data_IF_938378634055
#
_entry.id   IF_938378634055
#
_cell.length_a   1.000
_cell.length_b   1.000
_cell.length_c   1.000
_cell.angle_alpha   90.00
_cell.angle_beta   90.00
_cell.angle_gamma   90.00
#
_symmetry.space_group_name_H-M   'P 1'
#
loop_
_entity.id
_entity.type
_entity.pdbx_description
1 polymer ?
#
# COMPACT_ATOMS: atom_id res chain seq x y z
N UNK A 1 17.46 -25.19 10.37
CA UNK A 1 17.51 -24.72 12.14
C UNK A 1 15.66 -23.99 12.48
N UNK A 2 15.03 -24.09 13.78
CA UNK A 2 14.19 -22.94 14.10
C UNK A 2 14.65 -21.52 14.62
N UNK A 3 13.92 -20.67 14.50
CA UNK A 3 14.12 -19.40 15.20
C UNK A 3 14.87 -19.77 16.49
N UNK A 4 14.79 -20.29 17.37
CA UNK A 4 16.34 -20.54 18.69
C UNK A 4 16.94 -20.70 18.38
N UNK A 5 17.32 -21.85 17.22
CA UNK A 5 18.40 -22.19 16.97
C UNK A 5 19.09 -21.49 16.18
N UNK A 6 18.62 -20.66 15.23
CA UNK A 6 19.16 -19.77 14.51
C UNK A 6 20.04 -18.70 15.59
N UNK A 7 18.87 -18.15 16.78
CA UNK A 7 19.27 -17.16 17.27
C UNK A 7 20.72 -17.77 18.22
N UNK A 8 20.51 -18.88 18.66
CA UNK A 8 21.94 -19.69 19.45
C UNK A 8 23.38 -20.21 18.47
N UNK A 9 23.10 -20.64 17.61
CA UNK A 9 23.78 -20.69 16.47
C UNK A 9 24.61 -19.89 16.05
N UNK A 10 23.71 -18.19 15.46
CA UNK A 10 24.18 -16.73 14.71
C UNK A 10 24.60 -16.69 15.52
N UNK A 11 24.78 -16.47 17.04
CA UNK A 11 25.76 -15.92 18.12
C UNK A 11 27.18 -16.12 17.58
N UNK A 12 27.40 -17.87 17.85
CA UNK A 12 28.76 -17.67 18.04
C UNK A 12 29.30 -17.58 16.37
N UNK A 13 28.80 -17.57 15.25
CA UNK A 13 28.81 -17.17 14.11
C UNK A 13 29.23 -15.55 13.67
N UNK A 14 28.45 -14.89 14.64
CA UNK A 14 28.46 -13.23 15.05
C UNK A 14 29.63 -13.05 15.45
N UNK A 15 29.56 -13.62 16.48
CA UNK A 15 31.30 -13.12 17.67
C UNK A 15 32.59 -13.95 16.64
N UNK A 16 32.37 -14.89 16.08
CA UNK A 16 33.35 -15.50 15.07
C UNK A 16 33.78 -14.11 14.23
N UNK A 17 32.25 -14.03 13.17
CA UNK A 17 32.87 -13.00 12.26
C UNK A 17 33.72 -12.12 12.77
N UNK A 18 32.87 -10.95 13.70
CA UNK A 18 33.35 -9.70 14.10
C UNK A 18 34.80 -10.11 14.90
N UNK A 19 35.43 -11.24 15.41
CA UNK A 19 36.69 -11.29 16.27
C UNK A 19 37.52 -11.64 14.41
N UNK A 20 37.13 -12.18 13.41
CA UNK A 20 38.00 -11.64 11.83
C UNK A 20 38.12 -10.33 11.44
N UNK A 21 37.70 -9.45 11.52
CA UNK A 21 37.15 -8.48 11.04
C UNK A 21 36.41 -8.52 9.76
N UNK A 22 35.46 -9.26 9.94
CA UNK A 22 34.36 -9.74 8.81
C UNK A 22 32.91 -9.13 9.32
N UNK A 23 31.83 -9.18 8.38
CA UNK A 23 30.69 -9.08 8.83
C UNK A 23 29.54 -10.00 8.66
N UNK A 24 28.83 -10.82 9.21
CA UNK A 24 27.72 -11.59 9.00
C UNK A 24 26.36 -10.84 8.68
N UNK A 25 25.96 -11.40 7.46
CA UNK A 25 24.37 -10.96 6.74
C UNK A 25 23.43 -11.99 7.29
N UNK A 26 22.83 -11.18 7.67
CA UNK A 26 21.28 -12.12 7.69
C UNK A 26 20.46 -11.72 6.51
N UNK A 27 19.69 -12.79 6.30
CA UNK A 27 18.50 -12.73 4.79
C UNK A 27 17.49 -13.37 5.90
N UNK A 28 16.13 -13.04 5.70
CA UNK A 28 14.64 -12.79 6.02
C UNK A 28 13.83 -13.08 4.67
N UNK A 29 13.39 -14.17 4.29
CA UNK A 29 12.96 -14.35 3.48
C UNK A 29 11.56 -14.56 3.44
N UNK A 30 10.71 -14.71 2.78
CA UNK A 30 9.34 -14.68 2.82
C UNK A 30 8.63 -15.19 1.70
N UNK A 31 7.54 -16.15 1.39
CA UNK A 31 7.19 -16.05 0.34
C UNK A 31 5.64 -15.61 -0.07
N UNK A 32 6.02 -14.91 -1.01
CA UNK A 32 4.71 -13.33 -1.69
C UNK A 32 3.56 -14.48 -1.62
N UNK A 33 2.53 -13.96 -1.42
CA UNK A 33 1.35 -14.38 -1.25
C UNK A 33 1.25 -16.10 -0.60
N UNK A 34 1.88 -16.52 -0.08
CA UNK A 34 1.70 -17.95 -0.06
C UNK A 34 0.03 -18.19 0.44
N UNK A 35 -0.50 -17.73 1.37
CA UNK A 35 -1.96 -17.47 1.67
C UNK A 35 -2.61 -18.08 0.50
N UNK A 36 -2.97 -17.26 -0.51
CA UNK A 36 -3.26 -17.50 -2.01
C UNK A 36 -2.66 -18.81 -2.64
N UNK A 37 -2.26 -19.29 -2.37
CA UNK A 37 -1.70 -20.52 -2.98
C UNK A 37 -1.97 -21.93 -1.94
N UNK A 38 -2.33 -21.57 -0.68
CA UNK A 38 -2.85 -22.38 0.05
C UNK A 38 -4.22 -22.69 -0.51
N UNK A 39 -5.17 -21.27 -0.44
CA UNK A 39 -6.74 -21.24 -0.70
C UNK A 39 -7.03 -21.97 -2.25
N UNK A 40 -6.20 -21.26 -3.05
CA UNK A 40 -6.44 -21.72 -4.11
C UNK A 40 -6.08 -23.59 -4.54
N UNK A 41 -5.09 -23.75 -4.05
CA UNK A 41 -4.14 -25.11 -4.31
C UNK A 41 -4.21 -25.96 -3.39
N UNK A 42 -4.61 -25.61 -2.30
CA UNK A 42 -4.73 -26.69 -0.79
C UNK A 42 -3.44 -26.55 -0.20
N UNK A 43 -3.33 -27.06 1.25
CA UNK A 43 -2.08 -26.90 1.63
C UNK A 43 -1.33 -28.16 1.21
N UNK A 44 -1.55 -29.30 0.81
CA UNK A 44 -0.57 -30.48 0.17
C UNK A 44 0.56 -29.74 -0.70
N UNK A 45 -0.08 -28.49 -1.56
CA UNK A 45 0.79 -27.99 -2.89
C UNK A 45 1.41 -26.82 -1.61
N UNK A 46 1.01 -26.14 -0.96
CA UNK A 46 1.68 -25.27 -0.14
C UNK A 46 3.21 -26.10 0.40
N UNK A 47 2.60 -26.75 1.45
CA UNK A 47 3.74 -27.66 1.57
C UNK A 47 4.96 -28.19 0.87
N UNK A 48 4.24 -28.41 -0.52
CA UNK A 48 5.67 -28.69 -1.56
C UNK A 48 6.50 -27.14 -1.91
N UNK A 49 5.61 -26.23 -2.33
CA UNK A 49 5.93 -25.02 -2.60
C UNK A 49 7.45 -24.78 -1.44
N UNK A 50 6.68 -25.24 -0.02
CA UNK A 50 7.85 -24.90 1.04
C UNK A 50 8.73 -25.66 0.85
N UNK A 51 8.83 -26.94 0.52
CA UNK A 51 10.24 -27.52 -0.05
C UNK A 51 10.96 -27.24 -1.04
N UNK A 52 10.51 -26.80 -2.05
CA UNK A 52 10.99 -26.23 -2.97
C UNK A 52 11.74 -25.09 -2.89
N UNK A 53 11.42 -24.07 -1.78
CA UNK A 53 11.64 -22.96 -1.44
C UNK A 53 12.60 -23.32 -0.71
N UNK A 54 13.39 -24.43 0.57
CA UNK A 54 13.80 -24.53 1.07
C UNK A 54 15.65 -25.23 0.34
N UNK A 55 14.83 -25.84 -0.65
CA UNK A 55 16.09 -26.64 -1.57
C UNK A 55 16.59 -25.87 -2.10
N UNK A 56 16.05 -24.93 -2.70
CA UNK A 56 16.29 -23.62 -3.54
C UNK A 56 16.88 -23.05 -2.83
N UNK A 57 16.83 -22.15 -1.86
CA UNK A 57 17.91 -21.20 -0.65
C UNK A 57 18.64 -22.13 -0.24
N UNK A 58 18.77 -23.27 0.01
CA UNK A 58 19.99 -24.40 0.47
C UNK A 58 21.27 -24.87 -0.90
N UNK A 59 20.85 -24.48 -2.03
CA UNK A 59 21.24 -24.87 -3.05
C UNK A 59 22.52 -23.41 -3.43
N UNK A 60 21.62 -22.12 -3.02
CA UNK A 60 21.71 -21.19 -3.56
C UNK A 60 22.67 -20.44 -2.25
N UNK A 61 23.09 -20.81 -1.35
CA UNK A 61 23.46 -20.38 0.00
C UNK A 61 24.87 -20.65 0.37
N UNK A 62 25.67 -19.58 0.84
CA UNK A 62 26.83 -20.00 0.99
C UNK A 62 27.04 -21.74 1.64
N UNK A 63 28.32 -22.80 1.75
CA UNK A 63 28.52 -23.94 2.59
C UNK A 63 28.72 -23.48 3.89
N UNK A 64 28.65 -22.49 4.14
CA UNK A 64 28.74 -22.13 5.86
C UNK A 64 27.86 -21.47 6.63
N UNK A 65 26.44 -21.54 5.54
CA UNK A 65 25.29 -20.39 6.21
C UNK A 65 24.75 -21.05 7.18
N UNK A 66 24.26 -20.78 7.76
CA UNK A 66 22.89 -21.00 8.65
C UNK A 66 21.39 -20.91 8.11
N UNK A 67 20.90 -21.97 8.00
CA UNK A 67 19.58 -21.57 7.27
C UNK A 67 18.28 -22.05 8.45
N UNK A 68 17.11 -21.46 8.45
CA UNK A 68 16.73 -21.94 8.92
C UNK A 68 15.04 -21.15 8.60
N UNK A 69 13.83 -22.25 8.91
CA UNK A 69 12.59 -21.63 8.44
C UNK A 69 12.02 -20.70 9.89
N UNK A 70 11.15 -19.90 10.05
CA UNK A 70 11.23 -19.15 11.49
C UNK A 70 9.69 -19.17 11.79
N UNK A 71 8.71 -19.36 10.64
CA UNK A 71 7.34 -19.79 10.70
C UNK A 71 6.51 -19.80 9.70
N UNK A 72 5.27 -20.13 9.52
CA UNK A 72 4.47 -19.99 8.13
C UNK A 72 5.32 -20.82 6.60
N UNK A 73 5.45 -19.44 6.25
CA UNK A 73 6.53 -18.90 4.75
C UNK A 73 7.85 -18.16 5.08
N UNK A 74 8.10 -18.19 6.58
CA UNK A 74 9.38 -17.13 6.52
C UNK A 74 10.21 -18.21 6.70
N UNK A 75 11.86 -17.85 6.18
CA UNK A 75 12.87 -18.31 6.05
C UNK A 75 14.16 -17.36 6.59
N UNK A 76 15.11 -17.87 7.06
CA UNK A 76 16.03 -17.22 7.25
C UNK A 76 17.49 -17.69 6.83
N UNK A 77 18.64 -16.96 6.23
CA UNK A 77 19.48 -17.46 5.88
C UNK A 77 20.99 -16.07 6.69
N UNK A 78 21.77 -16.84 7.15
CA UNK A 78 23.04 -16.32 7.48
C UNK A 78 24.35 -16.58 7.29
N UNK A 79 25.11 -15.64 7.10
CA UNK A 79 26.79 -16.50 6.60
C UNK A 79 27.51 -14.78 6.69
N UNK A 80 29.06 -15.21 6.84
CA UNK A 80 29.61 -14.35 7.15
C UNK A 80 30.31 -13.90 5.52
N UNK A 81 30.54 -12.62 5.34
CA UNK A 81 31.36 -12.04 4.36
C UNK A 81 32.17 -11.20 4.63
N UNK A 82 32.99 -10.74 3.86
CA UNK A 82 33.98 -9.32 3.50
C UNK A 82 33.46 -8.07 3.60
N UNK A 83 33.13 -7.32 4.34
CA UNK A 83 32.56 -5.79 4.72
C UNK A 83 32.95 -5.58 3.62
N UNK A 84 33.57 -5.25 2.96
CA UNK A 84 34.73 -4.69 1.68
C UNK A 84 33.96 -5.36 0.34
N UNK A 85 33.01 -6.50 0.35
CA UNK A 85 32.63 -7.17 -0.83
C UNK A 85 31.21 -7.10 -0.38
N UNK A 86 29.90 -6.40 -0.53
CA UNK A 86 28.87 -6.12 0.03
C UNK A 86 27.99 -6.96 -1.41
N UNK A 87 28.63 -6.80 -2.60
CA UNK A 87 27.79 -7.66 -3.75
C UNK A 87 27.81 -9.58 -3.78
N UNK A 88 28.35 -9.51 -2.54
CA UNK A 88 28.24 -11.10 -1.99
C UNK A 88 26.91 -11.18 -1.78
N UNK A 89 26.78 -10.59 -0.74
CA UNK A 89 24.97 -10.62 -0.22
C UNK A 89 24.09 -10.25 -1.25
N UNK A 90 24.39 -9.26 -2.08
CA UNK A 90 23.48 -8.63 -3.17
C UNK A 90 22.98 -9.78 -4.05
N UNK A 91 24.27 -10.57 -5.22
CA UNK A 91 24.12 -11.41 -5.43
C UNK A 91 23.51 -12.69 -5.00
N UNK A 92 23.50 -13.11 -3.83
CA UNK A 92 23.34 -14.17 -2.77
C UNK A 92 21.35 -13.70 -3.01
N UNK A 93 21.42 -12.61 -2.97
CA UNK A 93 19.44 -12.55 -2.55
C UNK A 93 19.34 -12.58 -3.57
N UNK A 94 19.94 -12.05 -5.15
CA UNK A 94 19.47 -11.21 -6.24
C UNK A 94 19.38 -13.28 -7.28
N UNK A 95 20.29 -13.83 -7.14
CA UNK A 95 20.00 -15.51 -7.66
C UNK A 95 18.73 -16.23 -6.78
N UNK A 96 18.77 -15.62 -5.24
CA UNK A 96 17.42 -16.26 -4.45
C UNK A 96 16.28 -15.88 -5.30
N UNK A 97 15.74 -14.70 -5.42
CA UNK A 97 14.21 -14.12 -5.97
C UNK A 97 14.84 -14.80 -7.40
N UNK A 98 15.85 -14.41 -8.23
CA UNK A 98 15.81 -14.78 -9.39
C UNK A 98 14.58 -16.69 -10.04
N UNK A 99 15.64 -17.39 -8.72
CA UNK A 99 15.24 -18.66 -8.74
C UNK A 99 14.19 -18.82 -8.19
N UNK A 100 13.84 -18.17 -7.33
CA UNK A 100 12.23 -18.74 -6.69
C UNK A 100 11.39 -18.03 -7.77
N UNK A 101 11.48 -17.70 -8.69
CA UNK A 101 10.16 -16.88 -9.59
C UNK A 101 10.00 -17.95 -10.83
N UNK A 102 10.58 -18.84 -10.81
CA UNK A 102 10.50 -20.32 -11.35
C UNK A 102 9.37 -21.45 -11.34
N UNK A 103 8.60 -21.14 -12.28
CA UNK A 103 7.53 -22.45 -11.90
C UNK A 103 7.55 -23.27 -11.14
N UNK A 104 7.22 -23.46 -9.86
CA UNK A 104 7.22 -25.24 -9.12
C UNK A 104 6.29 -25.67 -10.68
N UNK A 105 6.45 -26.86 -11.27
CA UNK A 105 5.77 -27.36 -11.86
C UNK A 105 5.66 -28.87 -10.71
N UNK A 106 4.17 -28.96 -10.26
CA UNK A 106 4.03 -30.31 -9.72
C UNK A 106 2.62 -30.89 -9.93
N UNK A 107 2.41 -32.09 -10.16
CA UNK A 107 0.95 -33.02 -10.46
C UNK A 107 0.16 -32.09 -11.73
N UNK A 108 0.58 -31.35 -12.62
CA UNK A 108 0.21 -30.95 -13.58
C UNK A 108 -0.10 -29.48 -13.30
N UNK A 109 0.14 -28.82 -12.19
CA UNK A 109 0.33 -27.70 -12.31
C UNK A 109 1.21 -26.83 -12.00
N UNK A 110 1.65 -25.46 -12.68
CA UNK A 110 2.20 -25.01 -12.64
C UNK A 110 2.31 -23.69 -11.80
N UNK A 111 2.99 -23.62 -10.57
CA UNK A 111 3.08 -22.57 -9.65
C UNK A 111 3.53 -21.37 -9.62
N UNK A 112 3.02 -20.27 -9.85
CA UNK A 112 3.96 -19.09 -10.07
C UNK A 112 4.30 -18.32 -8.24
N UNK A 113 5.02 -18.43 -7.76
CA UNK A 113 5.72 -17.74 -6.76
C UNK A 113 6.49 -17.07 -6.68
N UNK A 114 7.18 -15.80 -6.03
CA UNK A 114 7.93 -14.86 -6.06
C UNK A 114 8.58 -14.68 -4.20
N UNK A 115 9.62 -14.45 -4.34
CA UNK A 115 9.99 -14.30 -2.74
C UNK A 115 10.41 -12.60 -2.40
N UNK A 116 10.12 -11.94 -1.55
CA UNK A 116 10.38 -11.17 -1.33
C UNK A 116 12.06 -11.27 0.21
N UNK A 117 12.75 -10.44 0.22
CA UNK A 117 13.96 -10.90 0.89
C UNK A 117 14.32 -9.25 1.61
N UNK A 118 14.99 -9.40 2.97
CA UNK A 118 15.39 -8.49 3.86
C UNK A 118 16.69 -8.63 4.01
N UNK A 119 18.07 -7.76 3.89
CA UNK A 119 19.19 -8.06 4.30
C UNK A 119 19.52 -7.42 5.39
N UNK A 120 20.41 -7.50 6.35
CA UNK A 120 20.79 -6.62 7.42
C UNK A 120 22.40 -7.20 7.23
N UNK A 121 23.03 -6.32 8.04
CA UNK A 121 24.42 -6.82 8.27
C UNK A 121 25.14 -6.22 9.94
N UNK A 122 26.36 -7.33 10.54
CA UNK A 122 26.61 -7.06 11.32
C UNK A 122 27.25 -5.81 11.92
N UNK A 123 28.24 -5.16 10.62
CA UNK A 123 29.28 -4.19 10.99
C UNK A 123 28.42 -2.38 10.95
N UNK A 124 27.12 -2.47 10.93
CA UNK A 124 26.63 -0.98 10.71
C UNK A 124 25.32 -0.86 12.00
N UNK A 125 26.05 -0.67 13.46
CA UNK A 125 25.58 -0.91 14.70
C UNK A 125 24.65 -1.35 15.23
N UNK A 126 24.65 -2.74 14.75
CA UNK A 126 23.81 -4.09 14.95
C UNK A 126 24.83 -5.01 16.62
N UNK A 127 23.42 -4.79 17.61
CA UNK A 127 24.08 -5.46 18.94
C UNK A 127 24.90 -7.11 18.99
N UNK A 128 23.61 -7.92 18.05
CA UNK A 128 23.21 -9.17 18.32
C UNK A 128 22.55 -9.55 17.39
N UNK A 129 22.75 -11.13 17.23
CA UNK A 129 21.69 -11.83 16.11
C UNK A 129 20.38 -11.34 15.71
N UNK A 130 19.53 -11.20 17.44
CA UNK A 130 18.30 -10.92 17.56
C UNK A 130 18.07 -9.62 16.49
N UNK A 131 18.95 -8.19 16.89
CA UNK A 131 18.80 -7.22 16.56
C UNK A 131 18.88 -7.45 15.02
N UNK A 132 20.24 -8.10 14.54
CA UNK A 132 20.53 -8.33 13.00
C UNK A 132 18.98 -8.96 12.06
N UNK A 133 18.11 -10.05 13.17
CA UNK A 133 17.18 -10.95 12.38
C UNK A 133 15.73 -9.40 12.35
N UNK A 134 15.90 -8.42 13.43
CA UNK A 134 15.14 -7.42 13.40
C UNK A 134 15.29 -6.43 12.59
N UNK A 135 16.29 -6.03 12.26
CA UNK A 135 16.81 -5.03 11.10
C UNK A 135 16.62 -6.24 9.98
N UNK A 136 16.52 -7.26 9.24
CA UNK A 136 16.55 -7.98 8.34
C UNK A 136 15.01 -7.89 7.55
N UNK A 137 14.25 -8.42 9.04
CA UNK A 137 12.14 -8.01 8.76
C UNK A 137 11.96 -6.79 8.72
N UNK A 138 12.69 -5.29 9.04
CA UNK A 138 12.07 -4.41 8.89
C UNK A 138 12.64 -4.04 7.59
N UNK A 139 13.59 -4.73 6.87
CA UNK A 139 14.13 -4.11 5.18
C UNK A 139 13.29 -5.20 4.76
N UNK A 140 12.64 -6.37 5.16
CA UNK A 140 11.83 -7.54 4.21
C UNK A 140 10.47 -7.02 3.72
N UNK A 141 9.91 -5.95 5.05
CA UNK A 141 8.83 -5.20 5.25
C UNK A 141 8.98 -4.21 3.84
N UNK A 142 9.87 -3.27 3.80
CA UNK A 142 10.23 -2.42 2.68
C UNK A 142 10.23 -3.39 1.42
N UNK A 143 11.09 -4.27 1.30
CA UNK A 143 10.79 -5.00 -0.10
C UNK A 143 9.53 -5.33 -0.68
N UNK A 144 8.90 -5.82 0.39
CA UNK A 144 7.23 -6.27 -0.12
C UNK A 144 6.54 -4.82 -0.18
N UNK A 145 6.49 -3.89 0.68
CA UNK A 145 5.87 -2.72 0.12
C UNK A 145 6.76 -1.59 -1.16
N UNK A 146 7.68 -2.00 -1.45
CA UNK A 146 8.30 -1.18 -2.45
C UNK A 146 8.11 -2.59 -3.82
N UNK A 147 6.97 -3.54 -3.93
CA UNK A 147 6.28 -4.10 -4.64
C UNK A 147 6.47 -5.75 -5.07
N UNK A 148 6.63 -5.47 -3.69
CA UNK A 148 7.39 -7.22 -3.81
C UNK A 148 8.36 -7.90 -4.83
N UNK A 149 8.78 -9.61 -4.73
CA UNK A 149 9.20 -9.83 -5.53
C UNK A 149 10.79 -9.58 -6.05
N UNK A 150 11.28 -9.32 -4.98
CA UNK A 150 13.10 -8.24 -4.29
C UNK A 150 13.33 -8.27 -3.54
N UNK A 151 15.20 -8.04 -3.25
CA UNK A 151 15.50 -7.93 -2.17
C UNK A 151 15.87 -6.60 -1.43
N UNK A 152 15.36 -6.00 -0.12
CA UNK A 152 15.84 -4.69 0.22
C UNK A 152 17.08 -5.00 1.23
N UNK A 153 18.29 -3.36 1.41
CA UNK A 153 19.32 -3.34 2.43
C UNK A 153 18.48 -2.81 3.61
N UNK A 154 18.54 -3.14 5.24
CA UNK A 154 18.20 -2.41 6.16
C UNK A 154 19.04 -1.11 5.96
N UNK A 155 18.28 0.06 6.28
CA UNK A 155 18.62 1.16 6.50
C UNK A 155 17.97 1.66 7.57
N UNK A 156 18.52 2.72 8.51
CA UNK A 156 18.38 3.39 9.85
C UNK A 156 16.92 4.36 9.52
N UNK A 157 16.79 4.56 8.12
CA UNK A 157 15.49 5.27 7.84
C UNK A 157 14.59 4.52 7.64
N UNK A 158 14.60 3.66 7.70
CA UNK A 158 13.12 2.31 7.26
C UNK A 158 12.62 1.86 8.49
N UNK A 159 13.59 1.81 9.74
CA UNK A 159 13.14 2.02 11.09
C UNK A 159 12.20 3.45 11.45
N UNK A 160 13.13 4.25 11.18
CA UNK A 160 12.15 5.58 11.47
C UNK A 160 10.79 5.30 10.93
N UNK A 161 10.85 5.18 9.47
CA UNK A 161 9.59 4.96 8.43
C UNK A 161 8.65 4.38 9.41
N UNK A 162 8.85 3.47 9.99
CA UNK A 162 8.07 2.44 10.17
C UNK A 162 7.56 2.84 12.03
N UNK A 163 8.61 3.47 12.61
CA UNK A 163 7.85 3.99 14.30
C UNK A 163 7.17 4.76 14.10
N UNK A 164 7.38 6.03 12.85
CA UNK A 164 6.82 7.26 12.35
C UNK A 164 5.21 6.57 11.42
N UNK A 165 5.11 5.36 11.19
CA UNK A 165 3.86 5.04 10.35
C UNK A 165 3.17 4.69 11.80
N UNK A 166 3.69 3.81 12.54
CA UNK A 166 3.11 3.47 13.89
C UNK A 166 2.20 4.45 14.72
N UNK A 167 3.07 5.70 14.64
CA UNK A 167 3.11 6.96 15.71
C UNK A 167 1.63 6.92 14.69
N UNK A 168 1.38 7.75 13.81
CA UNK A 168 0.64 8.04 12.89
C UNK A 168 -0.75 7.53 13.04
N UNK A 169 -0.77 5.95 12.99
CA UNK A 169 -1.90 4.79 12.65
C UNK A 169 -2.38 5.49 14.25
N UNK A 170 -1.91 5.85 15.48
CA UNK A 170 -2.52 5.30 16.99
C UNK A 170 -2.64 7.37 17.19
N UNK A 171 -2.02 7.95 16.23
CA UNK A 171 -2.70 9.26 16.29
C UNK A 171 -4.00 9.19 15.55
N UNK A 172 -4.33 8.50 14.30
CA UNK A 172 -5.57 8.42 13.25
C UNK A 172 -6.54 8.40 14.18
N UNK A 173 -6.60 7.26 15.30
CA UNK A 173 -7.43 6.48 15.83
C UNK A 173 -8.06 7.76 17.21
N UNK A 174 -7.09 8.96 17.42
CA UNK A 174 -7.72 9.55 18.37
C UNK A 174 -7.62 10.69 17.31
N UNK A 175 -7.67 11.23 16.36
CA UNK A 175 -7.41 12.35 15.82
C UNK A 175 -8.54 12.76 14.87
N UNK A 176 -9.16 11.53 14.49
CA UNK A 176 -10.60 11.33 13.80
C UNK A 176 -11.89 11.77 14.94
N UNK A 177 -11.57 11.02 15.86
CA UNK A 177 -12.85 11.23 16.62
C UNK A 177 -13.11 13.12 17.37
N UNK A 178 -11.51 13.26 17.66
CA UNK A 178 -10.94 14.64 18.15
C UNK A 178 -11.34 15.77 17.09
N UNK A 179 -11.97 15.41 15.47
CA UNK A 179 -11.77 16.09 14.40
C UNK A 179 -10.70 17.63 13.88
N UNK A 180 -9.18 16.43 14.23
CA UNK A 180 -8.00 17.23 13.97
C UNK A 180 -7.88 16.69 12.49
N UNK A 181 -8.37 16.09 11.63
CA UNK A 181 -8.37 15.98 10.35
C UNK A 181 -9.86 16.53 9.73
N UNK A 182 -9.65 17.97 9.31
CA UNK A 182 -10.33 18.72 8.97
C UNK A 182 -10.26 19.04 7.11
N UNK A 183 -11.51 19.41 6.30
CA UNK A 183 -11.51 19.45 5.18
C UNK A 183 -10.81 20.80 4.72
N UNK A 184 -9.68 20.72 3.62
CA UNK A 184 -9.33 21.78 2.65
C UNK A 184 -10.35 21.89 1.51
N UNK A 185 -10.44 22.83 1.26
CA UNK A 185 -11.22 23.45 -0.17
C UNK A 185 -10.35 23.99 -1.41
N UNK A 186 -9.97 23.10 -2.36
CA UNK A 186 -9.59 23.49 -3.65
C UNK A 186 -10.61 23.67 -4.72
N UNK A 187 -10.87 24.81 -5.35
CA UNK A 187 -11.16 25.80 -6.10
C UNK A 187 -11.07 25.10 -7.39
N UNK A 188 -12.04 24.44 -8.12
CA UNK A 188 -12.57 23.95 -9.53
C UNK A 188 -13.55 25.45 -10.08
N UNK A 189 -12.87 25.72 -11.47
CA UNK A 189 -13.34 26.77 -12.46
C UNK A 189 -13.27 25.97 -13.19
N UNK A 190 -14.53 26.80 -13.98
CA UNK A 190 -14.79 26.89 -15.56
C UNK A 190 -13.96 27.67 -16.49
N UNK A 191 -13.76 26.81 -16.91
CA UNK A 191 -12.39 27.40 -17.86
C UNK A 191 -12.73 28.78 -19.32
N UNK A 192 -14.12 28.93 -19.25
CA UNK A 192 -15.01 29.12 -20.62
C UNK A 192 -15.32 30.49 -19.88
N UNK A 193 -15.82 30.59 -18.83
CA UNK A 193 -16.78 31.55 -17.87
C UNK A 193 -15.74 31.96 -17.06
N UNK A 194 -14.66 31.31 -16.66
CA UNK A 194 -13.72 32.05 -15.55
C UNK A 194 -14.26 32.09 -13.98
N UNK A 195 -15.49 30.78 -13.84
CA UNK A 195 -16.15 31.36 -12.75
C UNK A 195 -16.01 30.05 -11.70
N UNK A 196 -16.17 30.10 -10.38
CA UNK A 196 -15.85 29.26 -9.64
C UNK A 196 -17.11 28.16 -9.72
N UNK A 197 -17.24 26.65 -9.98
CA UNK A 197 -18.17 25.80 -10.13
C UNK A 197 -18.33 25.35 -8.98
N UNK A 198 -17.30 24.96 -8.05
CA UNK A 198 -16.89 24.10 -7.25
C UNK A 198 -15.83 23.97 -5.88
N UNK A 199 -15.67 23.25 -5.37
CA UNK A 199 -14.86 22.60 -4.68
C UNK A 199 -14.08 21.37 -4.26
N UNK A 200 -13.30 20.78 -4.45
CA UNK A 200 -12.52 19.72 -4.11
C UNK A 200 -12.31 19.66 -2.65
N UNK A 201 -13.23 18.50 -1.44
CA UNK A 201 -12.54 18.44 -0.41
C UNK A 201 -11.32 17.77 -0.50
N UNK A 202 -10.59 18.09 0.26
CA UNK A 202 -9.00 17.51 0.72
C UNK A 202 -8.85 17.21 2.03
N UNK A 203 -8.52 16.10 2.43
CA UNK A 203 -8.06 16.22 3.67
C UNK A 203 -6.85 16.54 4.42
N UNK A 204 -6.71 17.35 5.52
CA UNK A 204 -5.76 17.89 5.89
C UNK A 204 -5.69 17.72 7.16
N UNK A 205 -4.45 16.61 8.02
CA UNK A 205 -4.35 16.44 9.23
C UNK A 205 -3.73 17.49 10.28
N UNK A 206 -4.21 18.17 10.72
CA UNK A 206 -3.51 19.19 12.12
C UNK A 206 -3.10 18.66 13.11
N UNK A 207 -2.12 18.12 13.21
CA UNK A 207 -1.55 17.51 13.93
C UNK A 207 -0.78 18.13 15.34
N UNK A 208 -1.29 17.55 16.44
CA UNK A 208 -0.94 18.91 17.86
C UNK A 208 0.72 18.98 17.58
N UNK A 209 1.48 18.39 17.33
CA UNK A 209 3.18 18.17 17.17
C UNK A 209 3.96 18.25 16.12
N UNK A 210 3.66 18.00 14.77
CA UNK A 210 3.89 17.78 13.71
C UNK A 210 3.81 18.70 13.13
N UNK A 211 2.27 19.54 12.86
CA UNK A 211 1.69 20.28 12.44
C UNK A 211 1.28 19.54 10.96
N UNK A 212 0.67 20.15 10.25
CA UNK A 212 -0.09 20.08 9.09
C UNK A 212 0.52 18.93 8.28
N UNK A 213 -0.02 17.40 8.46
CA UNK A 213 0.41 16.43 7.74
C UNK A 213 -0.47 15.79 6.34
N UNK A 214 0.02 16.10 5.79
CA UNK A 214 -0.39 15.96 3.87
C UNK A 214 -1.26 14.48 4.09
N UNK A 215 -2.12 14.17 3.08
CA UNK A 215 -3.03 12.98 2.97
C UNK A 215 -2.47 11.95 2.35
N UNK A 216 -1.30 12.05 1.50
CA UNK A 216 -0.27 11.21 0.63
C UNK A 216 0.44 9.95 2.13
N UNK A 217 0.51 10.97 2.93
CA UNK A 217 1.00 9.91 4.32
C UNK A 217 0.24 9.04 4.80
N UNK A 218 -0.93 9.62 5.71
CA UNK A 218 -2.18 9.12 6.39
C UNK A 218 -3.01 8.99 5.59
N UNK A 219 -3.39 8.80 4.54
CA UNK A 219 -4.58 8.16 3.93
C UNK A 219 -4.49 6.33 3.84
N UNK A 220 -3.05 5.96 3.25
CA UNK A 220 -2.30 4.78 2.59
C UNK A 220 -2.46 4.32 4.21
N UNK A 221 -2.20 4.35 5.36
CA UNK A 221 -2.25 4.23 7.01
C UNK A 221 -3.71 3.90 7.38
N UNK A 222 -4.88 4.76 6.76
CA UNK A 222 -6.56 4.90 7.55
C UNK A 222 -6.83 3.52 6.31
N UNK A 223 -6.52 3.00 4.94
CA UNK A 223 -6.84 2.38 4.45
C UNK A 223 -6.58 1.17 4.97
N UNK A 224 -5.27 1.04 5.22
CA UNK A 224 -4.65 -0.59 5.67
C UNK A 224 -5.24 -0.75 6.98
N UNK A 225 -5.23 0.17 7.71
CA UNK A 225 -5.76 -0.06 9.23
C UNK A 225 -7.00 0.03 9.62
N UNK A 226 -8.42 0.21 8.25
CA UNK A 226 -9.40 0.23 7.91
C UNK A 226 -10.32 1.37 8.77
N UNK A 227 -9.17 2.25 9.05
CA UNK A 227 -10.24 3.45 9.72
C UNK A 227 -10.41 4.42 8.35
N UNK A 228 -10.43 4.21 7.05
CA UNK A 228 -10.88 5.07 5.66
C UNK A 228 -12.35 5.36 6.14
N UNK A 229 -13.16 5.15 6.44
CA UNK A 229 -14.53 4.53 6.49
C UNK A 229 -15.02 5.99 7.05
N UNK A 230 -14.29 6.07 8.61
CA UNK A 230 -14.63 6.54 9.28
C UNK A 230 -14.04 7.93 9.02
N UNK A 231 -12.43 7.94 8.88
CA UNK A 231 -12.37 9.37 8.58
C UNK A 231 -13.20 10.08 7.28
N UNK A 232 -13.25 9.26 6.52
CA UNK A 232 -14.17 10.00 5.32
C UNK A 232 -15.41 10.67 5.30
N UNK A 233 -16.14 9.94 6.35
CA UNK A 233 -17.36 10.29 7.63
C UNK A 233 -17.06 11.46 7.99
N UNK A 234 -16.15 11.67 8.60
CA UNK A 234 -15.96 12.59 9.34
C UNK A 234 -15.54 13.84 8.50
N UNK A 235 -14.68 13.55 7.57
CA UNK A 235 -14.09 15.22 6.78
C UNK A 235 -15.29 15.28 6.02
N UNK A 236 -16.34 14.33 5.44
CA UNK A 236 -17.81 14.60 4.90
C UNK A 236 -18.55 15.89 6.08
N UNK A 237 -18.56 15.60 7.32
CA UNK A 237 -19.35 15.80 7.66
C UNK A 237 -18.79 17.42 8.01
N UNK A 238 -17.95 17.66 8.30
CA UNK A 238 -16.83 18.70 8.68
C UNK A 238 -17.50 19.53 7.21
N UNK A 239 -17.58 18.85 5.96
CA UNK A 239 -16.78 20.05 5.03
C UNK A 239 -18.59 20.42 4.23
N UNK A 240 -19.67 19.49 4.81
CA UNK A 240 -21.31 19.73 4.41
C UNK A 240 -21.60 20.74 5.41
N UNK A 241 -21.15 20.80 6.76
CA UNK A 241 -21.17 21.96 7.87
C UNK A 241 -20.74 23.16 7.20
N UNK A 242 -19.99 23.22 7.06
CA UNK A 242 -18.96 24.82 6.41
C UNK A 242 -19.14 25.29 5.25
N UNK A 243 -20.20 24.46 4.30
CA UNK A 243 -20.35 24.65 2.98
C UNK A 243 -21.89 24.82 2.90
N UNK A 244 -22.84 24.22 3.76
CA UNK A 244 -24.26 24.12 3.31
C UNK A 244 -24.44 25.51 2.89
N UNK A 245 -24.14 27.05 3.73
CA UNK A 245 -24.88 28.11 3.68
C UNK A 245 -24.01 29.37 2.25
N UNK A 246 -23.17 28.07 1.48
CA UNK A 246 -22.66 28.75 0.40
C UNK A 246 -23.53 28.84 -0.46
N UNK A 247 -23.08 29.50 -1.70
CA UNK A 247 -23.69 29.43 -3.26
C UNK A 247 -24.56 28.35 -3.54
N UNK A 248 -25.79 28.20 -3.95
CA UNK A 248 -26.05 26.93 -3.98
C UNK A 248 -25.80 26.76 -5.51
N UNK A 249 -25.02 27.73 -6.34
CA UNK A 249 -24.41 27.26 -7.85
C UNK A 249 -23.04 26.38 -7.51
N UNK A 250 -22.86 26.29 -6.17
CA UNK A 250 -21.25 26.10 -5.77
C UNK A 250 -21.51 24.41 -5.52
N UNK A 251 -20.68 23.58 -6.41
CA UNK A 251 -20.76 21.77 -5.58
C UNK A 251 -19.43 21.47 -4.68
N UNK A 252 -19.77 20.25 -4.27
CA UNK A 252 -18.29 19.94 -3.31
C UNK A 252 -18.08 18.30 -3.82
N UNK A 253 -17.14 18.66 -4.40
CA UNK A 253 -16.52 17.37 -4.82
C UNK A 253 -15.56 16.35 -3.57
N UNK A 254 -16.32 14.85 -3.23
CA UNK A 254 -15.22 14.17 -1.96
C UNK A 254 -14.99 12.99 -2.74
N UNK A 255 -13.81 12.61 -2.48
CA UNK A 255 -12.93 11.36 -2.70
C UNK A 255 -13.72 10.18 -1.83
N UNK A 256 -13.91 9.12 -2.59
CA UNK A 256 -14.14 7.90 -2.18
C UNK A 256 -12.87 6.64 -2.36
N UNK A 257 -12.39 6.08 -1.82
CA UNK A 257 -11.32 5.31 -1.61
C UNK A 257 -12.16 3.64 -2.41
N UNK A 258 -11.07 3.33 -3.10
CA UNK A 258 -12.14 1.47 -3.17
C UNK A 258 -12.60 0.66 -2.09
N UNK A 259 -11.67 0.59 -1.13
CA UNK A 259 -11.68 0.15 0.00
C UNK A 259 -13.23 0.45 0.64
N UNK A 260 -13.73 1.83 0.32
CA UNK A 260 -15.03 1.99 1.21
C UNK A 260 -16.26 1.33 -0.11
N UNK A 261 -15.66 1.28 -1.28
CA UNK A 261 -16.70 0.91 -2.36
C UNK A 261 -17.15 -0.39 -1.41
N UNK A 262 -16.60 -1.66 -0.76
CA UNK A 262 -16.54 -2.64 -0.48
C UNK A 262 -17.81 -2.78 0.91
N UNK A 263 -18.34 -1.54 0.95
CA UNK A 263 -18.92 -1.55 2.40
C UNK A 263 -20.69 -1.10 1.77
N UNK A 264 -21.34 -2.38 1.86
CA UNK A 264 -22.93 -2.17 0.69
C UNK A 264 -23.79 -1.26 1.86
N UNK A 265 -22.81 -0.78 2.81
CA UNK A 265 -23.71 0.45 3.51
C UNK A 265 -23.31 2.11 3.27
N UNK A 266 -22.44 2.26 2.26
CA UNK A 266 -21.69 3.40 1.80
C UNK A 266 -22.73 4.52 2.13
N UNK A 267 -23.67 4.01 0.76
CA UNK A 267 -24.53 5.25 0.17
C UNK A 267 -25.63 5.54 1.50
N UNK A 268 -25.78 4.85 2.20
CA UNK A 268 -26.56 5.00 3.17
C UNK A 268 -26.00 6.10 4.49
N UNK A 269 -24.99 5.75 4.81
CA UNK A 269 -23.57 6.56 5.69
C UNK A 269 -23.63 7.85 5.15
N UNK A 270 -23.72 8.07 4.07
CA UNK A 270 -23.41 9.33 3.13
C UNK A 270 -24.69 10.38 3.06
N UNK A 271 -25.51 9.34 2.24
CA UNK A 271 -27.28 10.34 2.78
C UNK A 271 -27.22 10.63 4.85
N UNK A 272 -27.12 9.69 5.61
CA UNK A 272 -27.23 10.07 6.53
C UNK A 272 -26.66 11.22 6.54
N UNK A 273 -25.55 11.47 6.30
CA UNK A 273 -24.31 12.54 7.05
C UNK A 273 -25.15 13.22 6.29
N UNK A 274 -25.45 13.62 5.12
CA UNK A 274 -26.55 14.87 4.36
C UNK A 274 -27.37 14.95 5.04
N UNK A 275 -28.21 13.79 5.40
CA UNK A 275 -29.40 14.98 6.21
C UNK A 275 -29.17 15.36 7.88
N UNK A 276 -28.11 14.77 8.30
CA UNK A 276 -27.58 15.17 9.65
C UNK A 276 -27.03 16.76 9.29
N UNK A 277 -26.43 17.37 8.61
CA UNK A 277 -25.66 18.17 8.06
C UNK A 277 -26.81 19.45 7.76
N UNK A 278 -27.47 18.73 6.68
CA UNK A 278 -28.43 19.80 5.66
C UNK A 278 -27.86 20.13 4.85
N UNK A 279 -26.91 19.19 4.32
CA UNK A 279 -26.42 19.59 2.89
C UNK A 279 -27.33 19.46 1.80
N UNK A 280 -27.60 19.85 1.14
CA UNK A 280 -28.41 19.89 -0.51
C UNK A 280 -27.51 18.39 -1.33
N UNK A 281 -27.67 17.49 -1.81
CA UNK A 281 -27.51 16.08 -2.18
C UNK A 281 -26.75 16.61 -3.79
N UNK A 282 -27.78 17.50 -4.24
CA UNK A 282 -27.91 17.96 -5.70
C UNK A 282 -26.04 18.83 -5.99
N UNK A 283 -25.88 19.10 -4.80
CA UNK A 283 -24.19 19.85 -4.48
C UNK A 283 -23.73 19.14 -4.20
N UNK A 284 -23.43 17.92 -4.03
CA UNK A 284 -22.93 16.52 -3.65
C UNK A 284 -22.09 16.04 -5.13
N UNK A 285 -21.04 15.86 -5.06
CA UNK A 285 -20.44 15.03 -6.34
C UNK A 285 -19.54 13.97 -5.80
N UNK A 286 -19.40 12.96 -5.81
CA UNK A 286 -18.33 11.48 -5.45
C UNK A 286 -17.53 11.21 -6.38
N UNK A 287 -16.49 11.19 -6.25
CA UNK A 287 -14.89 11.11 -7.04
C UNK A 287 -14.68 9.32 -6.50
N UNK A 288 -14.78 8.73 -7.54
CA UNK A 288 -14.23 7.10 -7.48
C UNK A 288 -12.84 7.03 -8.48
N UNK A 289 -11.82 6.32 -8.05
CA UNK A 289 -10.59 5.97 -8.96
C UNK A 289 -11.37 5.07 -9.88
N UNK A 290 -10.38 5.01 -11.15
CA UNK A 290 -10.49 3.88 -11.96
C UNK A 290 -10.49 2.64 -11.25
N UNK A 291 -9.30 2.40 -10.36
CA UNK A 291 -9.21 1.35 -9.75
C UNK A 291 -9.97 0.93 -8.80
N UNK A 292 -10.74 1.28 -8.17
CA UNK A 292 -12.61 1.12 -7.60
C UNK A 292 -13.46 0.19 -8.14
N UNK A 293 -13.38 0.41 -9.64
CA UNK A 293 -14.27 -0.18 -10.24
C UNK A 293 -13.78 -1.97 -10.78
N UNK A 294 -12.84 -1.92 -10.48
CA UNK A 294 -12.17 -3.95 -10.94
C UNK A 294 -12.66 -4.98 -9.71
N UNK A 295 -13.06 -4.27 -8.46
CA UNK A 295 -12.95 -5.52 -7.37
C UNK A 295 -14.08 -5.78 -7.53
N UNK A 296 -15.48 -5.09 -7.68
CA UNK A 296 -16.73 -5.68 -7.43
C UNK A 296 -17.95 -5.20 -8.21
N UNK A 297 -17.93 -4.66 -8.99
CA UNK A 297 -18.71 -4.26 -10.21
C UNK A 297 -19.99 -3.94 -9.48
N UNK A 298 -20.75 -5.40 -9.18
CA UNK A 298 -21.96 -5.37 -9.08
C UNK A 298 -22.78 -4.60 -7.67
N UNK A 299 -21.63 -4.29 -6.77
CA UNK A 299 -21.66 -3.91 -5.48
C UNK A 299 -21.70 -2.22 -5.65
N UNK A 300 -20.51 -1.93 -6.52
CA UNK A 300 -20.35 -0.45 -6.81
C UNK A 300 -21.53 0.29 -7.26
N UNK A 301 -22.09 -0.29 -8.63
CA UNK A 301 -23.44 -0.14 -9.15
C UNK A 301 -24.49 -0.06 -8.44
N UNK A 302 -24.30 -0.57 -7.34
CA UNK A 302 -25.92 -0.28 -6.22
C UNK A 302 -25.50 0.81 -5.59
N UNK A 303 -24.17 0.47 -4.98
CA UNK A 303 -24.26 2.09 -4.69
C UNK A 303 -23.96 3.03 -4.65
N UNK A 304 -23.62 3.22 -5.97
CA UNK A 304 -23.81 4.08 -7.02
C UNK A 304 -25.48 4.63 -7.61
N UNK A 305 -25.64 3.94 -7.78
CA UNK A 305 -27.38 3.95 -8.11
C UNK A 305 -28.21 4.26 -6.93
N UNK A 306 -27.89 3.80 -5.82
CA UNK A 306 -28.25 4.40 -4.75
C UNK A 306 -28.45 6.10 -4.15
N UNK A 307 -27.27 6.55 -4.40
CA UNK A 307 -26.55 7.66 -4.04
C UNK A 307 -27.18 8.79 -5.49
N UNK A 308 -27.20 8.68 -6.99
CA UNK A 308 -27.34 8.76 -8.11
C UNK A 308 -29.07 9.02 -7.77
N UNK A 309 -29.84 8.30 -7.12
CA UNK A 309 -31.29 8.52 -6.98
C UNK A 309 -31.55 9.41 -5.84
N UNK A 310 -30.68 10.11 -4.95
CA UNK A 310 -30.42 11.13 -4.58
C UNK A 310 -30.10 12.22 -4.93
N UNK A 311 -30.08 12.40 -6.09
CA UNK A 311 -28.98 13.92 -6.97
C UNK A 311 -28.30 14.14 -7.20
N UNK A 312 -27.06 12.93 -6.15
CA UNK A 312 -25.89 13.02 -6.27
C UNK A 312 -24.89 12.80 -7.41
N UNK A 313 -23.76 13.58 -7.71
CA UNK A 313 -23.33 13.52 -8.62
C UNK A 313 -21.98 11.76 -9.07
N UNK A 314 -21.46 11.86 -9.98
CA UNK A 314 -20.42 10.86 -9.90
C UNK A 314 -19.21 11.66 -10.96
N UNK A 315 -18.44 11.59 -9.97
CA UNK A 315 -17.01 11.84 -11.18
C UNK A 315 -16.00 10.55 -11.02
N UNK A 316 -15.76 10.45 -12.53
CA UNK A 316 -14.03 8.96 -12.26
C UNK A 316 -13.19 10.14 -12.60
N UNK A 317 -12.26 9.70 -11.09
CA UNK A 317 -10.51 10.53 -10.74
C UNK A 317 -10.07 9.52 -12.02
N UNK A 318 -8.35 10.30 -11.77
CA UNK A 318 -7.14 10.03 -12.08
C UNK A 318 -7.15 9.19 -13.46
N UNK A 319 -8.52 9.69 -14.53
CA UNK A 319 -8.64 9.03 -15.86
C UNK A 319 -7.27 9.04 -16.68
N UNK A 320 -6.57 7.70 -16.79
CA UNK A 320 -5.94 7.55 -17.83
C UNK A 320 -4.79 6.88 -17.04
N UNK A 321 -4.57 6.66 -16.06
CA UNK A 321 -3.52 5.74 -14.91
C UNK A 321 -3.84 4.79 -14.94
N UNK A 322 -5.18 3.81 -15.31
CA UNK A 322 -5.09 2.36 -15.45
C UNK A 322 -5.52 1.72 -17.27
N UNK A 323 -5.93 0.76 -16.48
CA UNK A 323 -5.98 -0.59 -17.83
C UNK A 323 -7.43 -0.38 -17.85
N UNK A 324 -8.36 0.75 -18.23
CA UNK A 324 -9.83 1.07 -18.15
C UNK A 324 -10.19 0.44 -19.83
N UNK A 325 -10.86 -0.79 -19.92
CA UNK A 325 -11.59 -0.72 -20.86
C UNK A 325 -13.00 0.31 -21.22
N UNK A 326 -13.16 0.49 -22.43
CA UNK A 326 -13.89 1.47 -22.37
C UNK A 326 -15.60 0.79 -21.67
N UNK A 327 -15.11 -0.30 -21.83
CA UNK A 327 -17.02 -0.65 -21.40
C UNK A 327 -16.52 -0.66 -19.70
N UNK A 328 -15.54 -0.59 -18.92
CA UNK A 328 -16.33 -0.64 -17.67
C UNK A 328 -16.43 1.23 -17.28
N UNK A 329 -16.02 2.49 -18.28
CA UNK A 329 -16.54 3.74 -17.95
C UNK A 329 -18.10 3.57 -18.58
N UNK A 330 -18.97 3.02 -19.01
CA UNK A 330 -19.89 2.50 -19.66
C UNK A 330 -20.90 1.67 -18.59
N UNK A 331 -20.17 1.50 -17.65
CA UNK A 331 -21.00 0.27 -16.32
C UNK A 331 -21.50 1.21 -15.75
N UNK A 332 -20.93 2.52 -15.42
CA UNK A 332 -21.61 3.51 -14.63
C UNK A 332 -21.73 4.65 -15.33
N UNK A 333 -22.83 5.28 -14.63
CA UNK A 333 -23.55 6.70 -15.05
C UNK A 333 -22.83 8.07 -14.48
N UNK A 334 -21.45 7.90 -15.00
CA UNK A 334 -20.53 9.29 -14.42
C UNK A 334 -20.68 10.58 -15.42
N UNK A 335 -21.41 12.05 -14.07
CA UNK A 335 -21.33 12.94 -14.78
C UNK A 335 -19.93 13.73 -15.33
N UNK A 336 -18.96 13.51 -14.78
CA UNK A 336 -17.58 14.56 -14.89
C UNK A 336 -16.57 13.46 -15.06
N UNK A 337 -15.94 13.55 -16.41
CA UNK A 337 -14.14 12.97 -16.27
C UNK A 337 -13.31 13.51 -15.85
N UNK A 338 -12.18 13.60 -14.77
CA UNK A 338 -11.52 14.15 -14.62
C UNK A 338 -10.19 13.33 -14.95
N UNK A 339 -9.51 14.28 -15.70
CA UNK A 339 -8.07 13.87 -16.52
C UNK A 339 -6.73 14.25 -15.56
N UNK A 340 -5.98 13.09 -14.79
CA UNK A 340 -4.90 12.78 -14.45
C UNK A 340 -3.91 13.80 -14.84
N UNK A 341 -3.17 14.80 -13.56
CA UNK A 341 -2.56 15.49 -13.70
C UNK A 341 -1.23 15.30 -14.24
N UNK A 342 -0.87 14.13 -14.67
CA UNK A 342 0.21 13.58 -15.25
C UNK A 342 0.04 13.83 -17.07
N UNK A 343 -0.93 13.69 -17.42
CA UNK A 343 -1.30 14.09 -18.69
C UNK A 343 -1.14 15.51 -18.99
N UNK A 344 -2.11 16.22 -18.33
CA UNK A 344 -2.07 17.72 -18.26
C UNK A 344 -0.39 18.87 -17.95
N UNK A 345 0.14 18.00 -17.15
CA UNK A 345 2.10 18.49 -17.02
C UNK A 345 2.51 17.84 -18.30
N UNK A 346 2.41 16.60 -19.03
CA UNK A 346 2.81 16.52 -20.74
C UNK A 346 2.32 17.53 -21.70
N UNK A 347 1.26 17.76 -21.28
CA UNK A 347 0.77 18.12 -23.34
C UNK A 347 1.53 18.80 -23.59
N UNK A 348 2.39 19.81 -23.38
CA UNK A 348 3.40 20.31 -24.55
C UNK A 348 4.40 19.81 -25.18
N UNK A 349 4.73 18.06 -24.13
CA UNK A 349 5.67 17.35 -24.89
C UNK A 349 5.33 16.04 -25.21
N UNK A 350 4.53 15.91 -25.19
CA UNK A 350 3.59 14.61 -25.39
C UNK A 350 2.58 13.99 -26.45
N UNK A 351 2.89 13.98 -27.42
CA UNK A 351 1.69 13.94 -28.33
C UNK A 351 0.52 13.15 -28.16
N UNK A 352 0.89 12.03 -27.18
CA UNK A 352 -0.12 11.19 -26.81
C UNK A 352 -0.98 11.25 -25.75
N UNK A 353 -0.16 12.60 -24.79
CA UNK A 353 -1.25 13.56 -23.87
C UNK A 353 -2.05 14.40 -24.08
N UNK A 354 -1.78 14.96 -25.23
CA UNK A 354 -2.40 15.74 -25.94
C UNK A 354 -3.74 15.43 -27.00
N UNK A 355 -3.50 13.57 -27.03
CA UNK A 355 -4.47 13.20 -27.77
C UNK A 355 -5.48 12.91 -26.52
N UNK A 356 -5.36 12.61 -25.34
CA UNK A 356 -6.32 12.53 -24.23
C UNK A 356 -7.17 13.47 -23.97
N UNK A 357 -6.01 14.47 -23.66
CA UNK A 357 -6.54 16.36 -23.16
C UNK A 357 -7.69 17.01 -24.14
N UNK A 358 -7.35 17.07 -25.44
CA UNK A 358 -8.01 17.59 -26.26
C UNK A 358 -9.44 17.13 -27.07
#
# INVERSE_FOLDING_TARGET
LNRRSLSEDGAALFASARRRGKAMAMLTIDIDHFKSVNDLHGYAVGDLLLGHVAETIAAIAPGTSLLARLGADEFACAFVFDSAHENVADRIAERMVAGLALPLRTNGVDIHSSVSIGIARSDRDCASVDALLRNADIALHAAKTAGRSRHAWFDTSMERSLQLRGELEAGLRSAIPAQEVVPYFEQQVDLTTGLITGFEVLARWEHPTRGMIAPDVFIPIAEETGLIGDLSLSIMRQAFAAARDWDAGLTLSVNVSPLQLRDAWLAQKIIKTLVETGFPASRLEIEITESALFDNLPLAQSIVGSLKNQGIRLALDDFGTGYSSLAHLRALPFDRIKIDKSFVSSILDNPESMAIVN
#
